data_IF_674607982956
#
_entry.id   IF_674607982956
#
_cell.length_a   1.000
_cell.length_b   1.000
_cell.length_c   1.000
_cell.angle_alpha   90.00
_cell.angle_beta   90.00
_cell.angle_gamma   90.00
#
_symmetry.space_group_name_H-M   'P 1'
#
loop_
_entity.id
_entity.type
_entity.pdbx_description
1 polymer ?
#
# COMPACT_ATOMS: atom_id res chain seq x y z
N UNK A 1 -7.41 -11.86 12.61
CA UNK A 1 -7.99 -10.80 12.11
C UNK A 1 -7.57 -9.40 12.70
N UNK A 2 -6.88 -8.88 14.01
CA UNK A 2 -6.55 -8.32 14.87
C UNK A 2 -5.28 -7.90 14.58
N UNK A 3 -4.41 -8.73 14.36
CA UNK A 3 -2.84 -7.95 13.82
C UNK A 3 -2.94 -7.89 12.14
N UNK A 4 -3.56 -7.76 11.59
CA UNK A 4 -4.11 -7.32 10.22
C UNK A 4 -4.15 -6.09 10.04
N UNK A 5 -5.12 -5.48 10.89
CA UNK A 5 -5.78 -4.22 10.80
C UNK A 5 -4.51 -3.49 11.60
N UNK A 6 -3.70 -3.91 12.49
CA UNK A 6 -2.11 -3.14 13.10
C UNK A 6 -1.42 -3.07 11.83
N UNK A 7 -0.97 -4.06 11.12
CA UNK A 7 -0.58 -4.06 10.08
C UNK A 7 -0.86 -3.20 9.02
N UNK A 8 -2.07 -3.24 8.88
CA UNK A 8 -2.08 -2.53 7.76
C UNK A 8 -2.02 -0.70 8.50
N UNK A 9 -2.42 -0.39 9.65
CA UNK A 9 -2.27 0.88 9.95
C UNK A 9 -0.87 1.59 10.41
N UNK A 10 0.29 0.39 10.42
CA UNK A 10 1.78 0.02 10.31
C UNK A 10 1.66 0.69 8.94
N UNK A 11 1.22 -0.20 8.35
CA UNK A 11 1.45 0.58 6.64
C UNK A 11 1.21 1.71 6.20
N UNK A 12 0.12 2.33 6.55
CA UNK A 12 -0.65 3.84 6.04
C UNK A 12 0.38 4.95 6.88
N UNK A 13 1.01 4.41 8.15
CA UNK A 13 1.64 5.57 8.99
C UNK A 13 2.93 5.50 8.34
N UNK A 14 3.67 4.53 8.16
CA UNK A 14 5.22 4.64 7.46
C UNK A 14 4.91 4.51 5.57
N UNK A 15 3.84 4.76 4.96
CA UNK A 15 3.83 5.34 3.93
C UNK A 15 3.73 6.81 3.50
N UNK A 16 2.86 7.37 4.79
CA UNK A 16 2.79 8.60 5.20
C UNK A 16 4.04 8.95 5.70
N UNK A 17 4.97 8.70 6.24
CA UNK A 17 6.12 8.88 6.61
C UNK A 17 7.85 8.95 5.54
N UNK A 18 7.40 8.21 4.79
CA UNK A 18 8.42 7.66 3.77
C UNK A 18 7.99 8.81 3.02
N UNK A 19 7.45 9.27 2.63
CA UNK A 19 6.69 10.61 1.83
C UNK A 19 7.32 11.89 2.47
N UNK A 20 7.05 12.14 4.01
CA UNK A 20 7.45 12.92 4.47
C UNK A 20 8.98 13.15 5.09
N UNK A 21 9.61 12.21 5.20
CA UNK A 21 11.20 12.26 5.14
C UNK A 21 11.94 12.99 4.25
N UNK A 22 11.24 13.23 3.27
CA UNK A 22 11.99 13.46 2.04
C UNK A 22 12.34 14.91 2.22
N UNK A 23 11.68 16.04 2.39
CA UNK A 23 12.07 17.14 2.62
C UNK A 23 13.17 17.64 3.11
N UNK A 24 13.63 16.35 4.25
CA UNK A 24 14.81 16.72 4.82
C UNK A 24 16.12 15.74 4.72
N UNK A 25 16.00 15.39 3.61
CA UNK A 25 17.18 14.56 2.74
C UNK A 25 17.74 15.03 1.51
N UNK A 26 16.21 15.84 0.57
CA UNK A 26 16.73 16.20 -0.73
C UNK A 26 16.65 17.35 -1.17
N UNK A 27 16.40 18.38 -0.35
CA UNK A 27 16.65 19.60 -0.05
C UNK A 27 14.71 19.84 -1.14
N UNK A 28 14.06 18.91 -1.57
CA UNK A 28 12.92 19.46 -2.33
C UNK A 28 11.69 19.39 -1.30
N UNK A 29 10.75 19.54 -2.00
CA UNK A 29 9.46 19.54 -1.28
C UNK A 29 8.68 17.93 -1.18
N UNK A 30 9.01 17.51 -2.75
CA UNK A 30 8.31 16.21 -3.34
C UNK A 30 9.11 15.05 -3.49
N UNK A 31 8.63 13.61 -3.12
CA UNK A 31 9.83 12.70 -3.45
C UNK A 31 10.29 12.57 -4.97
N UNK A 32 9.57 12.89 -5.65
CA UNK A 32 9.19 12.60 -6.98
C UNK A 32 10.47 13.81 -8.30
N UNK A 33 10.73 14.90 -7.47
CA UNK A 33 11.28 16.32 -7.42
C UNK A 33 12.76 16.10 -7.62
N UNK A 34 13.43 14.58 -7.13
CA UNK A 34 14.91 14.38 -7.15
C UNK A 34 14.80 12.83 -7.43
N UNK A 35 16.08 12.40 -7.22
CA UNK A 35 16.33 10.87 -7.43
C UNK A 35 16.47 10.51 -6.04
N UNK A 36 17.21 11.24 -5.23
CA UNK A 36 17.30 11.20 -3.88
C UNK A 36 15.72 10.98 -2.78
N UNK A 37 15.29 11.48 -3.32
CA UNK A 37 13.88 11.66 -2.47
C UNK A 37 13.43 10.52 -3.32
N UNK A 38 12.99 10.18 -3.96
CA UNK A 38 12.56 9.30 -4.68
C UNK A 38 12.92 7.16 -3.50
N UNK A 39 14.33 7.64 -4.09
CA UNK A 39 15.52 6.33 -3.67
C UNK A 39 15.37 6.57 -1.94
N UNK A 40 15.40 7.48 -1.19
CA UNK A 40 15.01 7.68 0.27
C UNK A 40 13.68 7.30 0.65
N UNK A 41 12.40 7.54 0.09
CA UNK A 41 11.30 6.93 0.12
C UNK A 41 11.13 5.43 -0.15
N UNK A 42 11.46 5.25 -0.86
CA UNK A 42 11.02 3.81 -1.15
C UNK A 42 12.12 2.91 -0.60
N UNK A 43 13.40 3.18 -0.29
CA UNK A 43 13.94 2.37 0.86
C UNK A 43 13.77 2.63 1.92
N UNK A 44 12.74 3.07 2.88
CA UNK A 44 12.23 3.47 4.26
C UNK A 44 11.39 2.14 4.04
N UNK A 45 10.37 2.28 2.74
CA UNK A 45 9.08 0.81 2.45
C UNK A 45 9.79 0.09 2.57
N UNK A 46 11.00 -0.32 1.77
CA UNK A 46 11.18 -1.63 1.28
C UNK A 46 12.29 -2.92 2.77
N UNK A 47 12.08 -1.42 3.78
CA UNK A 47 13.00 -2.10 4.74
C UNK A 47 12.08 -2.67 5.26
N UNK A 48 10.70 -2.10 5.66
CA UNK A 48 10.04 -2.81 6.40
C UNK A 48 9.20 -4.16 5.86
N UNK A 49 8.93 -3.82 4.27
CA UNK A 49 8.20 -4.83 3.33
C UNK A 49 9.31 -6.42 3.84
N UNK A 50 10.33 -6.17 3.17
CA UNK A 50 11.95 -6.94 3.64
C UNK A 50 11.48 -7.79 4.62
N UNK A 51 11.40 -6.72 6.26
CA UNK A 51 11.39 -7.27 7.53
C UNK A 51 10.49 -8.52 7.46
N UNK A 52 8.76 -7.72 6.88
CA UNK A 52 7.54 -8.91 6.42
C UNK A 52 7.61 -9.66 6.14
N UNK A 53 8.25 -9.56 4.84
CA UNK A 53 8.82 -10.91 4.13
C UNK A 53 9.32 -11.36 4.66
N UNK A 54 10.48 -11.66 5.20
CA UNK A 54 11.41 -12.26 5.87
C UNK A 54 10.87 -13.27 7.28
N UNK A 55 9.72 -12.32 8.14
CA UNK A 55 9.05 -12.66 10.02
C UNK A 55 7.98 -12.96 9.55
N UNK A 56 6.77 -12.91 8.21
CA UNK A 56 5.94 -13.10 8.43
C UNK A 56 5.29 -13.83 7.46
N UNK A 57 4.07 -13.96 6.93
CA UNK A 57 3.34 -14.71 6.42
C UNK A 57 3.45 -13.62 4.31
N UNK A 58 3.48 -14.26 3.58
CA UNK A 58 3.19 -13.28 1.76
C UNK A 58 1.68 -12.21 2.47
N UNK A 59 0.64 -12.80 3.22
CA UNK A 59 -0.59 -12.11 3.18
C UNK A 59 -0.24 -10.72 4.18
N UNK A 60 0.47 -11.04 4.92
CA UNK A 60 0.96 -10.30 6.16
C UNK A 60 1.48 -8.85 4.94
N UNK A 61 2.77 -9.30 4.26
CA UNK A 61 3.25 -7.61 3.32
C UNK A 61 2.20 -7.55 2.39
N UNK A 62 1.62 -8.41 2.00
CA UNK A 62 0.35 -7.63 0.88
C UNK A 62 -0.13 -6.64 1.82
N UNK A 63 -0.79 -6.87 3.03
CA UNK A 63 -1.38 -6.03 3.54
C UNK A 63 -0.70 -4.74 4.48
N UNK A 64 0.36 -4.78 4.67
CA UNK A 64 0.97 -3.87 4.84
C UNK A 64 1.71 -2.98 3.72
N UNK A 65 1.88 -3.76 2.30
CA UNK A 65 1.75 -2.71 1.20
C UNK A 65 0.64 -1.90 0.79
N UNK A 66 -0.43 -2.50 1.15
CA UNK A 66 -2.07 -1.39 0.92
C UNK A 66 -2.00 -0.29 1.87
N UNK A 67 -1.61 -0.67 2.94
CA UNK A 67 -1.85 0.48 3.83
C UNK A 67 -0.75 1.25 3.71
N UNK A 68 0.35 0.96 3.09
CA UNK A 68 1.82 2.05 2.66
C UNK A 68 1.39 2.50 1.69
N UNK A 69 0.92 2.19 0.23
CA UNK A 69 0.78 2.97 -0.99
C UNK A 69 -0.33 3.94 -0.43
N UNK A 70 -1.93 3.45 0.41
CA UNK A 70 -2.75 4.08 0.39
C UNK A 70 -2.09 5.45 1.17
N UNK A 71 -1.34 5.66 2.21
CA UNK A 71 -1.12 6.15 3.08
C UNK A 71 0.27 7.23 2.67
N UNK A 72 0.61 6.75 1.47
CA UNK A 72 1.42 7.73 0.91
C UNK A 72 0.98 8.51 0.30
N UNK A 73 -0.26 7.75 -0.58
CA UNK A 73 -1.05 8.55 -1.76
C UNK A 73 -1.89 9.82 -1.13
N UNK A 74 -2.55 8.77 -0.04
CA UNK A 74 -3.12 10.24 0.74
C UNK A 74 -2.20 11.47 1.31
N UNK A 75 -0.81 11.15 1.94
CA UNK A 75 -0.32 12.28 2.20
C UNK A 75 0.05 13.22 0.90
N UNK A 76 0.51 12.73 -0.21
CA UNK A 76 0.93 13.54 -1.49
C UNK A 76 -0.33 14.09 -1.86
N UNK A 77 -1.82 13.84 -1.72
CA UNK A 77 -3.08 14.33 -1.72
C UNK A 77 -3.22 15.62 -0.91
N UNK A 78 -3.21 15.19 0.41
CA UNK A 78 -2.93 16.12 1.57
C UNK A 78 -2.17 17.43 1.74
N UNK A 79 -0.94 16.91 1.55
CA UNK A 79 -0.18 17.71 1.11
C UNK A 79 0.54 18.46 0.06
N UNK A 80 0.57 17.70 -0.80
CA UNK A 80 1.59 17.71 -2.06
C UNK A 80 1.02 18.70 -2.93
N UNK A 81 1.89 19.49 -4.26
CA UNK A 81 1.29 20.62 -4.71
C UNK A 81 0.42 20.13 -5.88
N UNK A 82 -0.60 21.24 -6.55
CA UNK A 82 -1.79 20.97 -7.30
C UNK A 82 -1.16 19.97 -8.20
N UNK A 83 0.22 19.74 -9.00
CA UNK A 83 0.44 19.00 -10.06
C UNK A 83 0.32 17.38 -9.31
N UNK A 84 1.30 17.37 -8.01
CA UNK A 84 0.96 16.14 -7.63
C UNK A 84 -0.23 15.90 -6.73
N UNK A 85 -1.08 16.58 -6.26
CA UNK A 85 -2.51 15.95 -6.22
C UNK A 85 -3.07 15.22 -7.36
N UNK A 86 -2.86 15.92 -8.63
CA UNK A 86 -3.25 15.08 -9.69
C UNK A 86 -2.33 13.58 -9.89
N UNK A 87 -1.30 13.72 -9.71
CA UNK A 87 -0.71 12.67 -10.12
C UNK A 87 -1.31 11.40 -8.90
N UNK A 88 -1.19 11.94 -7.65
CA UNK A 88 -1.55 11.31 -6.33
C UNK A 88 -3.15 10.29 -6.66
N UNK A 89 -4.02 11.18 -7.20
CA UNK A 89 -5.24 10.95 -7.68
C UNK A 89 -5.49 9.53 -8.55
N UNK A 90 -4.21 9.97 -9.78
CA UNK A 90 -4.10 9.25 -10.52
C UNK A 90 -3.32 7.46 -9.72
N UNK A 91 -2.29 7.80 -9.26
CA UNK A 91 -1.57 6.79 -8.66
C UNK A 91 -2.66 5.96 -7.54
N UNK A 92 -3.85 6.72 -7.06
CA UNK A 92 -5.05 6.18 -6.52
C UNK A 92 -5.88 5.30 -7.37
N UNK A 93 -6.36 5.93 -8.31
CA UNK A 93 -7.14 5.74 -9.28
C UNK A 93 -6.24 3.96 -9.91
N UNK A 94 -5.25 3.75 -10.56
CA UNK A 94 -4.40 3.19 -10.77
C UNK A 94 -4.34 1.88 -9.69
N UNK A 95 -4.23 2.46 -8.49
CA UNK A 95 -4.07 1.57 -7.30
C UNK A 95 -5.49 0.57 -7.36
N UNK A 96 -6.24 1.29 -7.08
CA UNK A 96 -8.00 1.09 -6.86
C UNK A 96 -8.16 -0.26 -8.26
N UNK A 97 -8.13 0.06 -9.17
CA UNK A 97 -8.37 -0.96 -10.30
C UNK A 97 -7.72 -1.97 -10.77
N UNK A 98 -5.97 -1.56 -10.47
CA UNK A 98 -5.39 -2.48 -11.13
C UNK A 98 -4.79 -3.46 -9.64
N UNK A 99 -4.86 -3.44 -8.64
CA UNK A 99 -4.47 -3.96 -7.19
C UNK A 99 -5.77 -3.75 -6.27
N UNK A 100 -6.74 -3.45 -6.10
CA UNK A 100 -7.79 -3.53 -5.21
C UNK A 100 -8.69 -4.25 -5.73
N UNK A 101 -9.35 -3.88 -7.03
CA UNK A 101 -10.57 -4.66 -7.63
C UNK A 101 -10.18 -5.92 -7.75
N UNK A 102 -9.01 -6.65 -8.14
CA UNK A 102 -8.54 -7.79 -8.85
C UNK A 102 -8.84 -8.69 -7.48
N UNK A 103 -7.96 -8.24 -6.51
CA UNK A 103 -7.96 -8.75 -5.01
C UNK A 103 -8.87 -9.18 -4.47
N UNK A 104 -10.26 -7.72 -4.24
CA UNK A 104 -11.68 -8.21 -4.31
C UNK A 104 -12.62 -9.37 -4.99
N UNK A 105 -12.16 -9.14 -6.20
CA UNK A 105 -12.89 -10.46 -6.97
C UNK A 105 -12.46 -11.81 -7.15
N UNK A 106 -11.11 -12.09 -6.75
CA UNK A 106 -10.39 -13.10 -6.37
C UNK A 106 -10.85 -13.48 -4.93
N UNK A 107 -11.01 -12.67 -4.04
CA UNK A 107 -11.54 -12.83 -2.43
C UNK A 107 -12.75 -13.22 -2.51
N UNK A 108 -13.74 -12.92 -3.25
CA UNK A 108 -15.15 -13.11 -3.92
C UNK A 108 -15.23 -14.72 -4.65
N UNK A 109 -14.39 -14.68 -5.77
CA UNK A 109 -14.25 -16.22 -6.18
C UNK A 109 -13.70 -17.57 -5.08
N UNK A 110 -12.76 -17.29 -4.37
CA UNK A 110 -12.37 -17.96 -3.69
C UNK A 110 -13.25 -18.21 -2.68
N UNK A 111 -14.56 -17.24 -1.76
CA UNK A 111 -15.88 -17.35 -1.17
C UNK A 111 -16.55 -18.30 -1.78
N UNK A 112 -16.76 -17.98 -3.06
CA UNK A 112 -17.96 -18.95 -4.00
C UNK A 112 -17.80 -20.40 -4.50
N UNK A 113 -15.95 -20.79 -4.73
CA UNK A 113 -15.76 -21.87 -4.94
C UNK A 113 -15.78 -22.49 -3.48
N UNK A 114 -15.91 -22.36 -2.32
CA UNK A 114 -15.67 -22.81 -1.13
C UNK A 114 -16.81 -23.35 -1.07
N UNK A 115 -18.09 -22.26 -0.91
CA UNK A 115 -19.35 -22.55 -0.79
C UNK A 115 -19.81 -23.91 -1.98
N UNK A 116 -19.56 -23.46 -3.13
CA UNK A 116 -20.17 -24.94 -3.82
C UNK A 116 -19.20 -26.33 -3.47
N UNK A 117 -18.12 -26.08 -3.27
CA UNK A 117 -17.33 -27.56 -2.71
C UNK A 117 -18.18 -28.29 -1.49
N UNK A 118 -18.39 -27.45 -0.49
CA UNK A 118 -19.63 -27.62 0.21
C UNK A 118 -20.92 -27.69 0.56
N UNK A 119 -21.51 -27.55 -0.75
CA UNK A 119 -23.26 -27.63 -1.25
C UNK A 119 -22.90 -29.33 -1.86
N UNK A 120 -21.76 -29.46 -2.99
CA UNK A 120 -21.27 -30.56 -3.50
C UNK A 120 -20.90 -32.03 -2.48
N UNK A 121 -20.53 -31.69 -1.51
CA UNK A 121 -20.31 -32.73 -0.02
C UNK A 121 -21.26 -32.80 0.22
N UNK A 122 -22.41 -32.23 0.11
CA UNK A 122 -23.85 -32.29 1.22
C UNK A 122 -24.60 -32.41 0.93
N UNK A 123 -24.62 -32.93 -1.27
CA UNK A 123 -25.64 -33.72 -1.23
C UNK A 123 -25.36 -34.55 -2.50
#
# INVERSE_FOLDING_TARGET
>A
MKNKIVIFAIGILVGAASWGVVSLVSDRYEPFDSGLGFYSGQFILAIIAFWMGYKKRFRDLAVYLIGAYIGMNAYAYIFGGSEQRAWALLGMVTTITLVVFPLVFGVIGIIISSLQQKYNKAN
#
